data_IF_961564162269
#
_entry.id   IF_961564162269
#
_cell.length_a   1.000
_cell.length_b   1.000
_cell.length_c   1.000
_cell.angle_alpha   90.00
_cell.angle_beta   90.00
_cell.angle_gamma   90.00
#
_symmetry.space_group_name_H-M   'P 1'
#
loop_
_entity.id
_entity.type
_entity.pdbx_description
1 polymer ?
#
# COMPACT_ATOMS: atom_id res chain seq x y z
N UNK A 1 15.53 3.64 13.81
CA UNK A 1 14.68 4.88 14.59
C UNK A 1 13.25 4.87 14.45
N UNK A 2 12.43 5.58 14.63
CA UNK A 2 10.87 6.03 14.03
C UNK A 2 10.90 6.38 13.12
N UNK A 3 9.89 6.28 12.02
CA UNK A 3 9.18 7.87 10.85
C UNK A 3 8.97 9.00 11.71
N UNK A 4 9.83 9.61 11.13
CA UNK A 4 10.15 11.58 11.55
C UNK A 4 8.94 12.03 10.69
N UNK A 5 8.15 12.67 11.41
CA UNK A 5 7.06 13.30 10.68
C UNK A 5 6.99 15.06 10.96
N UNK A 6 7.29 15.79 9.54
CA UNK A 6 6.54 17.24 9.92
C UNK A 6 5.69 17.66 9.14
N UNK A 7 4.63 18.91 10.12
CA UNK A 7 3.84 19.83 9.41
C UNK A 7 4.20 20.93 9.11
N UNK A 8 5.62 21.97 9.82
CA UNK A 8 5.43 23.25 9.54
C UNK A 8 5.84 23.47 8.48
N UNK A 9 5.74 23.25 7.57
CA UNK A 9 5.47 23.42 5.78
C UNK A 9 4.39 23.51 5.41
N UNK A 10 3.58 23.09 6.29
CA UNK A 10 1.62 23.09 5.62
C UNK A 10 0.73 24.37 6.59
N UNK A 11 1.67 24.65 7.72
CA UNK A 11 1.00 25.44 8.46
C UNK A 11 0.73 27.50 8.20
N UNK A 12 -0.10 28.04 8.75
CA UNK A 12 0.05 29.29 8.20
C UNK A 12 1.17 30.30 8.17
N UNK A 13 1.10 29.98 9.58
CA UNK A 13 2.77 30.54 10.13
C UNK A 13 3.91 30.62 9.08
N UNK A 14 3.99 29.45 8.67
CA UNK A 14 5.20 29.19 8.02
C UNK A 14 4.55 29.73 6.24
N UNK A 15 3.75 29.47 5.59
CA UNK A 15 3.22 29.57 4.48
C UNK A 15 2.30 30.10 3.94
N UNK A 16 2.25 31.19 5.11
CA UNK A 16 1.04 32.57 5.11
C UNK A 16 -0.47 31.91 4.31
N UNK A 17 -1.21 32.46 4.10
CA UNK A 17 -2.85 32.36 3.66
C UNK A 17 -2.93 30.60 2.83
N UNK A 18 -1.90 30.55 2.75
CA UNK A 18 -2.16 29.20 2.21
C UNK A 18 -2.07 27.90 2.99
N UNK A 19 -1.55 28.24 3.88
CA UNK A 19 -1.16 27.27 5.24
C UNK A 19 -2.57 27.06 6.18
N UNK A 20 -2.50 25.76 6.69
CA UNK A 20 -3.53 25.78 8.10
C UNK A 20 -3.38 26.84 9.15
N UNK A 21 -4.45 27.53 9.54
CA UNK A 21 -4.05 27.95 10.60
C UNK A 21 -4.24 27.20 12.11
N UNK A 22 -3.23 28.00 13.06
CA UNK A 22 -3.19 26.75 14.02
C UNK A 22 -4.53 26.90 15.04
N UNK A 23 -5.91 27.86 15.17
CA UNK A 23 -6.69 27.47 15.91
C UNK A 23 -7.67 26.11 15.04
N UNK A 24 -7.74 26.17 13.22
CA UNK A 24 -8.21 25.12 12.93
C UNK A 24 -7.32 24.09 13.08
N UNK A 25 -6.30 23.91 13.41
CA UNK A 25 -5.29 22.70 13.30
C UNK A 25 -5.54 22.20 15.44
N UNK A 26 -5.93 23.26 16.09
CA UNK A 26 -6.27 23.04 17.31
C UNK A 26 -7.30 22.17 17.39
N UNK A 27 -8.67 22.98 16.69
CA UNK A 27 -9.59 21.98 16.62
C UNK A 27 -9.70 20.91 15.99
N UNK A 28 -9.39 20.52 15.07
CA UNK A 28 -9.53 19.42 14.58
C UNK A 28 -8.29 18.00 15.10
N UNK A 29 -7.22 18.40 15.86
CA UNK A 29 -6.74 18.10 17.28
C UNK A 29 -7.58 17.44 18.18
N UNK A 30 -8.22 18.02 18.72
CA UNK A 30 -9.15 17.95 19.84
C UNK A 30 -10.51 17.06 19.76
N UNK A 31 -11.15 17.09 18.48
CA UNK A 31 -11.78 16.42 17.77
C UNK A 31 -11.36 14.61 17.49
N UNK A 32 -10.23 14.32 17.59
CA UNK A 32 -9.23 13.10 17.14
C UNK A 32 -8.95 12.71 18.21
N UNK A 33 -9.20 13.30 19.77
CA UNK A 33 -9.60 12.95 21.05
C UNK A 33 -10.14 11.34 20.98
N UNK A 34 -11.66 12.01 20.53
CA UNK A 34 -12.72 10.70 20.39
C UNK A 34 -12.44 9.58 19.19
N UNK A 35 -11.69 9.80 18.18
CA UNK A 35 -10.92 9.11 17.43
C UNK A 35 -10.28 8.02 18.45
N UNK A 36 -8.93 8.64 18.68
CA UNK A 36 -8.05 7.71 19.69
C UNK A 36 -8.64 6.69 20.31
N UNK A 37 -9.71 7.50 21.71
CA UNK A 37 -10.32 6.57 22.48
C UNK A 37 -11.09 5.56 22.10
N UNK A 38 -11.69 5.58 21.06
CA UNK A 38 -12.60 4.43 20.24
C UNK A 38 -11.25 3.31 19.39
N UNK A 39 -10.36 4.02 18.76
CA UNK A 39 -8.95 3.35 18.87
C UNK A 39 -8.72 2.29 19.90
N UNK A 40 -8.26 3.02 21.16
CA UNK A 40 -8.07 2.07 22.49
C UNK A 40 -8.77 0.93 22.85
N UNK A 41 -10.34 1.58 22.79
CA UNK A 41 -11.40 0.48 23.19
C UNK A 41 -11.27 -0.65 22.49
N UNK A 42 -11.16 -0.40 20.60
CA UNK A 42 -11.22 -1.31 20.11
C UNK A 42 -10.31 -2.95 20.30
N UNK A 43 -9.02 -1.70 20.50
CA UNK A 43 -7.94 -2.84 20.55
C UNK A 43 -8.01 -3.48 21.87
N UNK A 44 -8.71 -2.52 22.81
CA UNK A 44 -8.69 -3.60 24.71
C UNK A 44 -10.11 -4.80 24.38
N UNK A 45 -10.85 -4.70 23.47
CA UNK A 45 -12.11 -5.02 22.92
C UNK A 45 -11.34 -6.34 22.18
N UNK A 46 -10.53 -6.06 21.39
CA UNK A 46 -10.27 -7.04 19.75
C UNK A 46 -11.54 -6.60 19.10
N UNK A 47 -12.30 -5.81 18.74
CA UNK A 47 -13.18 -5.59 18.14
C UNK A 47 -12.73 -5.37 16.72
N UNK A 48 -11.81 -4.67 16.62
CA UNK A 48 -10.71 -4.40 15.22
C UNK A 48 -9.24 -5.08 15.15
N UNK A 49 -9.56 -6.05 14.48
CA UNK A 49 -8.77 -7.62 14.46
C UNK A 49 -7.16 -6.87 13.99
N UNK A 50 -7.35 -5.53 12.68
CA UNK A 50 -6.41 -5.08 12.78
C UNK A 50 -5.33 -4.38 13.55
N UNK A 51 -6.01 -4.08 14.70
CA UNK A 51 -4.90 -3.23 15.29
C UNK A 51 -3.95 -4.20 16.20
N UNK A 52 -4.66 -6.17 16.34
CA UNK A 52 -3.84 -7.09 17.13
C UNK A 52 -3.11 -7.10 16.15
N UNK A 53 -3.25 -7.10 14.66
CA UNK A 53 -1.74 -7.67 13.90
C UNK A 53 -0.67 -8.03 13.97
N UNK A 54 -0.46 -6.11 14.17
CA UNK A 54 1.14 -6.28 14.89
C UNK A 54 1.64 -7.56 15.96
N UNK A 55 1.23 -7.48 16.84
CA UNK A 55 1.39 -8.63 18.22
C UNK A 55 1.06 -9.92 17.75
N UNK A 56 0.36 -10.36 16.48
CA UNK A 56 -0.04 -11.37 16.42
C UNK A 56 1.02 -12.25 15.71
N UNK A 57 1.77 -13.59 16.26
CA UNK A 57 2.96 -14.35 15.81
C UNK A 57 2.48 -16.06 15.54
N UNK A 58 1.17 -16.42 15.81
CA UNK A 58 1.01 -17.86 16.07
C UNK A 58 0.52 -18.24 14.41
N UNK A 59 0.03 -17.05 13.53
CA UNK A 59 -0.05 -17.25 11.86
C UNK A 59 1.42 -17.33 11.14
N UNK A 60 2.68 -16.83 11.58
CA UNK A 60 3.57 -16.39 10.71
C UNK A 60 4.13 -17.71 10.18
N UNK A 61 3.99 -18.96 11.37
CA UNK A 61 4.94 -20.36 10.45
C UNK A 61 3.68 -20.82 9.59
N UNK A 62 2.65 -20.97 9.58
CA UNK A 62 1.96 -21.23 8.45
C UNK A 62 1.69 -20.65 7.34
N UNK A 63 2.29 -19.12 7.47
CA UNK A 63 2.69 -18.23 6.07
C UNK A 63 3.69 -19.06 5.68
N UNK A 64 4.75 -18.67 6.82
CA UNK A 64 6.13 -19.34 6.18
C UNK A 64 6.10 -20.85 5.80
N UNK A 65 5.54 -21.82 6.03
CA UNK A 65 5.11 -22.97 5.28
C UNK A 65 4.69 -23.00 4.17
N UNK A 66 3.62 -22.28 3.57
CA UNK A 66 3.09 -21.63 2.32
C UNK A 66 3.90 -20.76 1.55
N UNK A 67 4.72 -20.27 2.02
CA UNK A 67 5.70 -19.58 1.27
C UNK A 67 7.12 -20.69 0.70
N UNK A 68 7.31 -21.34 1.43
CA UNK A 68 8.50 -22.62 1.62
C UNK A 68 7.77 -23.49 0.19
N UNK A 69 6.58 -24.24 0.37
CA UNK A 69 5.60 -24.60 0.00
C UNK A 69 5.51 -24.23 -2.27
N UNK A 70 5.55 -23.12 -1.91
CA UNK A 70 5.44 -22.35 -3.30
C UNK A 70 6.85 -22.03 -4.16
N UNK A 71 7.57 -22.07 -3.46
CA UNK A 71 8.86 -21.64 -3.84
C UNK A 71 9.99 -22.93 -3.92
N UNK A 72 9.72 -24.01 -3.42
CA UNK A 72 10.52 -25.10 -4.18
C UNK A 72 10.39 -25.62 -5.63
N UNK A 73 11.27 -25.60 -5.73
CA UNK A 73 11.81 -25.80 -6.95
C UNK A 73 11.00 -24.67 -8.54
N UNK A 74 10.52 -23.60 -7.86
CA UNK A 74 9.49 -22.97 -8.29
C UNK A 74 10.45 -21.74 -9.26
N UNK A 75 10.09 -21.48 -10.56
CA UNK A 75 10.75 -20.40 -11.28
C UNK A 75 9.76 -18.96 -11.47
N UNK A 76 8.82 -19.26 -11.30
CA UNK A 76 7.65 -17.72 -11.02
C UNK A 76 6.63 -18.65 -9.90
N UNK A 77 6.27 -17.56 -9.41
CA UNK A 77 5.07 -17.11 -8.65
C UNK A 77 3.78 -16.26 -8.99
N UNK A 78 2.56 -16.59 -9.41
CA UNK A 78 1.75 -15.61 -9.63
C UNK A 78 0.33 -15.47 -9.31
N UNK A 79 0.40 -14.19 -8.54
CA UNK A 79 -0.63 -13.78 -7.62
C UNK A 79 -1.95 -13.23 -8.04
N UNK A 80 -2.89 -13.89 -8.05
CA UNK A 80 -4.08 -13.62 -8.66
C UNK A 80 -5.22 -13.02 -7.69
N UNK A 81 -5.18 -11.81 -7.76
CA UNK A 81 -6.48 -10.75 -6.77
C UNK A 81 -5.65 -9.36 -6.91
N UNK A 82 -7.34 -8.77 -7.06
CA UNK A 82 -7.60 -7.22 -7.42
C UNK A 82 -7.20 -6.28 -6.09
N UNK A 83 -6.96 -5.27 -6.29
CA UNK A 83 -7.40 -4.41 -5.46
C UNK A 83 -6.55 -4.55 -3.80
N UNK A 84 -7.21 -4.69 -2.91
CA UNK A 84 -6.51 -4.90 -1.19
C UNK A 84 -6.04 -6.30 -1.52
N UNK A 85 -6.49 -7.42 -2.13
CA UNK A 85 -5.82 -8.47 -2.30
C UNK A 85 -4.90 -8.65 -3.08
N UNK A 86 -4.05 -7.67 -4.02
CA UNK A 86 -2.61 -7.44 -4.60
C UNK A 86 -1.64 -6.10 -4.05
N UNK A 87 -2.22 -4.96 -4.14
CA UNK A 87 -1.32 -3.95 -3.64
C UNK A 87 -0.62 -3.75 -2.24
N UNK A 88 -1.33 -4.49 -1.33
CA UNK A 88 -0.30 -4.58 -0.09
C UNK A 88 0.59 -5.75 -0.48
N UNK A 89 0.73 -6.69 -1.27
CA UNK A 89 1.29 -7.73 -1.02
C UNK A 89 2.47 -7.14 -2.71
N UNK A 90 2.59 -6.53 -3.30
CA UNK A 90 2.65 -6.10 -4.04
C UNK A 90 3.79 -4.57 -3.22
N UNK A 91 3.28 -3.98 -2.29
CA UNK A 91 3.77 -2.63 -1.54
C UNK A 91 5.22 -3.54 -1.03
N UNK A 92 4.86 -4.35 -0.37
CA UNK A 92 5.79 -5.60 0.41
C UNK A 92 6.54 -6.52 -0.48
N UNK A 93 6.55 -6.54 -1.74
CA UNK A 93 7.26 -7.33 -2.54
C UNK A 93 8.14 -6.24 -3.44
N UNK A 94 7.82 -5.04 -3.44
CA UNK A 94 8.77 -3.85 -4.13
C UNK A 94 10.50 -3.76 -3.15
N UNK A 95 9.76 -3.37 -2.01
CA UNK A 95 11.05 -3.71 -0.79
C UNK A 95 12.29 -4.68 -1.52
N UNK A 96 11.85 -5.94 -1.63
CA UNK A 96 12.88 -7.21 -2.00
C UNK A 96 13.02 -6.90 -3.63
N UNK A 97 13.13 -5.60 -4.43
CA UNK A 97 12.81 -5.35 -5.58
C UNK A 97 12.34 -5.45 -6.91
N UNK A 98 10.50 -6.17 -6.25
CA UNK A 98 9.82 -6.64 -7.17
C UNK A 98 9.75 -5.17 -8.01
N UNK A 99 9.41 -5.32 -9.49
CA UNK A 99 9.04 -4.28 -10.45
C UNK A 99 8.97 -3.01 -10.27
N UNK A 100 10.81 -2.83 -9.97
CA UNK A 100 11.59 -1.82 -9.52
C UNK A 100 10.75 -0.92 -11.02
N UNK A 101 10.37 0.42 -10.75
CA UNK A 101 10.41 1.58 -11.64
C UNK A 101 11.55 2.01 -12.79
N UNK A 102 11.45 1.48 -14.15
CA UNK A 102 11.94 1.65 -15.10
C UNK A 102 13.74 0.38 -15.12
N UNK A 103 13.02 -0.32 -14.44
CA UNK A 103 14.19 -1.12 -14.39
C UNK A 103 13.56 -3.19 -14.07
N UNK A 104 12.04 -3.28 -13.41
CA UNK A 104 12.05 -4.31 -13.38
C UNK A 104 11.98 -4.80 -12.29
N UNK A 105 11.85 -6.01 -12.57
CA UNK A 105 12.10 -7.60 -11.14
C UNK A 105 13.76 -7.54 -11.47
N UNK A 106 14.34 -7.51 -10.23
CA UNK A 106 15.75 -7.84 -10.16
C UNK A 106 16.18 -8.53 -9.30
N UNK A 107 15.26 -9.78 -8.60
CA UNK A 107 15.22 -10.52 -7.22
C UNK A 107 15.56 -11.96 -7.78
N UNK A 108 16.36 -12.85 -7.33
CA UNK A 108 16.28 -13.79 -8.09
C UNK A 108 15.07 -14.73 -7.47
N UNK A 109 14.88 -15.95 -8.11
CA UNK A 109 13.56 -16.76 -8.32
C UNK A 109 13.12 -17.00 -6.87
N UNK A 110 11.99 -17.69 -6.90
CA UNK A 110 11.09 -17.65 -7.74
C UNK A 110 11.14 -15.85 -8.20
N UNK A 111 10.50 -15.46 -9.71
CA UNK A 111 9.69 -14.68 -9.58
C UNK A 111 8.66 -14.52 -9.63
N UNK A 112 8.13 -13.14 -9.17
CA UNK A 112 7.10 -12.88 -8.31
C UNK A 112 5.89 -12.50 -9.57
N UNK A 113 4.99 -12.78 -9.50
CA UNK A 113 4.22 -11.79 -10.49
C UNK A 113 2.65 -11.49 -9.60
N UNK A 114 2.33 -9.87 -10.44
CA UNK A 114 0.56 -9.70 -9.92
C UNK A 114 -0.01 -9.89 -10.71
N UNK A 115 -1.12 -10.71 -11.21
CA UNK A 115 -2.21 -10.41 -12.42
C UNK A 115 -3.41 -9.65 -11.30
N UNK A 116 -3.70 -8.55 -11.47
CA UNK A 116 -4.84 -7.79 -10.52
C UNK A 116 -5.46 -7.11 -11.38
N UNK A 117 -5.48 -7.35 -12.67
CA UNK A 117 -6.33 -6.99 -14.10
C UNK A 117 -6.69 -7.30 -14.92
N UNK A 118 -7.52 -7.69 -15.52
CA UNK A 118 -8.20 -8.55 -16.84
C UNK A 118 -7.77 -7.28 -18.20
N UNK A 119 -6.52 -8.18 -18.73
CA UNK A 119 -6.40 -7.80 -20.05
C UNK A 119 -6.22 -8.84 -20.41
N UNK A 120 -7.33 -9.35 -21.64
CA UNK A 120 -6.98 -10.89 -22.40
C UNK A 120 -5.75 -10.96 -22.83
N UNK A 121 -5.37 -10.25 -23.44
CA UNK A 121 -3.88 -10.57 -24.29
C UNK A 121 -3.08 -10.61 -23.90
N UNK A 122 -2.47 -9.91 -22.43
CA UNK A 122 -1.81 -9.63 -21.34
C UNK A 122 -1.55 -11.25 -20.64
N UNK A 123 -2.73 -11.71 -20.13
CA UNK A 123 -2.85 -12.84 -19.49
C UNK A 123 -2.67 -13.50 -20.46
N UNK A 124 -3.48 -14.12 -21.72
CA UNK A 124 -3.13 -15.26 -22.64
C UNK A 124 -1.44 -15.19 -23.20
N UNK A 125 -1.04 -14.35 -23.01
CA UNK A 125 0.51 -14.23 -23.66
C UNK A 125 1.32 -14.72 -22.01
N UNK A 126 0.89 -14.27 -20.79
CA UNK A 126 1.56 -14.86 -19.83
C UNK A 126 1.42 -16.55 -19.16
N UNK A 127 -0.03 -16.90 -19.65
CA UNK A 127 -0.12 -18.18 -19.76
C UNK A 127 0.44 -19.20 -20.39
N UNK A 128 0.97 -18.48 -21.56
CA UNK A 128 1.65 -18.89 -22.72
C UNK A 128 3.21 -19.54 -22.31
N UNK A 129 3.65 -18.05 -21.80
CA UNK A 129 5.17 -18.04 -21.68
C UNK A 129 5.68 -18.67 -20.38
N UNK A 130 4.69 -18.59 -19.14
CA UNK A 130 5.21 -19.40 -17.97
C UNK A 130 5.53 -20.99 -18.41
N UNK A 131 6.25 -21.46 -17.96
CA UNK A 131 6.85 -22.70 -17.51
C UNK A 131 6.00 -23.68 -16.73
N UNK A 132 4.71 -24.05 -16.61
CA UNK A 132 3.62 -24.72 -15.74
C UNK A 132 3.76 -25.70 -15.10
N UNK A 133 4.95 -26.39 -15.56
CA UNK A 133 5.95 -27.48 -14.33
C UNK A 133 6.36 -26.61 -13.28
N UNK A 134 7.01 -25.72 -13.35
CA UNK A 134 7.72 -24.75 -12.13
C UNK A 134 6.85 -23.78 -11.94
N UNK A 135 5.91 -23.60 -12.88
CA UNK A 135 4.98 -21.82 -11.96
C UNK A 135 4.11 -22.58 -10.54
N UNK A 136 3.67 -21.32 -10.04
CA UNK A 136 3.26 -21.47 -8.70
C UNK A 136 2.25 -20.84 -8.99
N UNK A 137 0.97 -21.18 -8.31
CA UNK A 137 -0.19 -19.66 -8.20
C UNK A 137 -0.48 -19.23 -6.70
N UNK A 138 -1.13 -18.55 -6.57
CA UNK A 138 -1.64 -17.96 -5.14
C UNK A 138 -2.92 -17.13 -5.38
N UNK A 139 -4.70 -17.87 -5.42
CA UNK A 139 -5.40 -17.16 -5.50
C UNK A 139 -6.02 -16.60 -4.52
N UNK A 140 -6.17 -15.35 -4.72
CA UNK A 140 -6.53 -14.52 -3.35
C UNK A 140 -7.89 -13.41 -3.17
N UNK A 141 -8.86 -13.71 -2.74
CA UNK A 141 -10.23 -13.16 -2.44
C UNK A 141 -10.55 -13.47 -1.21
N UNK A 142 -11.00 -12.05 -0.98
CA UNK A 142 -11.55 -12.12 0.82
C UNK A 142 -12.76 -12.91 0.83
N UNK A 143 -14.18 -12.61 -0.14
CA UNK A 143 -15.57 -12.82 -0.10
C UNK A 143 -14.98 -14.42 -1.01
N UNK A 144 -13.93 -14.55 -1.74
CA UNK A 144 -13.87 -15.66 -2.75
C UNK A 144 -15.36 -15.46 -4.21
N UNK A 145 -15.74 -14.27 -4.21
CA UNK A 145 -16.65 -14.07 -4.97
C UNK A 145 -16.36 -12.84 -5.99
N UNK A 146 -14.89 -12.19 -5.70
CA UNK A 146 -14.39 -11.62 -7.06
C UNK A 146 -14.49 -12.08 -8.18
N UNK A 147 -14.84 -11.68 -9.38
CA UNK A 147 -15.42 -11.71 -10.52
C UNK A 147 -13.91 -12.38 -11.19
N UNK A 148 -13.29 -11.32 -10.98
CA UNK A 148 -12.10 -10.80 -11.83
C UNK A 148 -10.74 -12.76 -11.37
N UNK A 149 -10.62 -12.25 -9.98
CA UNK A 149 -9.89 -13.53 -9.38
C UNK A 149 -10.94 -14.78 -9.54
N UNK A 150 -11.69 -15.03 -9.58
CA UNK A 150 -12.00 -16.17 -9.88
C UNK A 150 -12.33 -16.46 -11.81
N UNK A 151 -12.33 -15.64 -12.58
CA UNK A 151 -11.98 -15.90 -14.20
C UNK A 151 -11.11 -16.41 -14.11
N UNK A 152 -9.70 -15.52 -13.52
CA UNK A 152 -8.29 -16.12 -13.68
C UNK A 152 -7.87 -17.26 -12.91
N UNK A 153 -8.49 -17.79 -11.62
CA UNK A 153 -8.19 -18.78 -10.96
C UNK A 153 -8.80 -19.45 -12.18
N UNK A 154 -9.94 -20.04 -12.87
CA UNK A 154 -10.63 -20.91 -13.65
C UNK A 154 -9.55 -20.91 -14.53
N UNK A 155 -9.13 -19.86 -15.60
CA UNK A 155 -8.27 -20.23 -16.53
C UNK A 155 -6.90 -20.67 -16.21
N UNK A 156 -6.61 -20.33 -15.21
CA UNK A 156 -5.14 -20.81 -14.59
C UNK A 156 -5.31 -22.96 -14.39
N UNK A 157 -6.63 -23.13 -13.85
CA UNK A 157 -6.77 -24.71 -13.41
C UNK A 157 -7.04 -24.98 -14.55
N UNK A 158 -7.57 -24.30 -15.59
CA UNK A 158 -7.76 -25.13 -17.09
C UNK A 158 -6.74 -25.28 -17.70
N UNK A 159 -5.80 -24.51 -17.58
CA UNK A 159 -4.00 -24.62 -18.20
C UNK A 159 -3.20 -25.71 -17.50
N UNK A 160 -3.54 -25.68 -16.51
CA UNK A 160 -2.75 -26.73 -15.25
C UNK A 160 -2.94 -28.06 -15.78
N UNK A 161 -4.70 -28.18 -15.92
CA UNK A 161 -5.16 -29.46 -16.90
C UNK A 161 -4.89 -30.21 -17.86
N UNK A 162 -4.83 -28.85 -18.57
CA UNK A 162 -4.86 -29.40 -20.03
C UNK A 162 -2.55 -29.85 -20.41
N UNK A 163 -1.72 -29.02 -19.23
CA UNK A 163 -0.92 -29.72 -19.21
C UNK A 163 -0.52 -30.77 -18.12
N UNK A 164 -1.31 -31.12 -17.63
CA UNK A 164 -1.58 -32.16 -16.83
C UNK A 164 -0.62 -32.28 -15.57
N UNK A 165 -1.02 -30.77 -15.23
CA UNK A 165 -0.28 -30.58 -13.56
C UNK A 165 -1.14 -30.63 -12.60
N UNK A 166 -0.91 -31.27 -11.47
CA UNK A 166 -1.62 -31.34 -10.39
C UNK A 166 -2.03 -29.82 -9.26
N UNK A 167 -3.28 -29.24 -9.55
CA UNK A 167 -3.44 -27.97 -8.84
C UNK A 167 -2.93 -28.41 -7.34
N UNK A 168 -3.03 -28.86 -7.01
CA UNK A 168 -2.68 -29.25 -5.20
C UNK A 168 -1.38 -28.58 -5.14
N UNK A 169 -0.68 -29.25 -6.12
CA UNK A 169 1.13 -28.83 -6.01
C UNK A 169 1.29 -27.44 -6.34
N UNK A 170 0.45 -26.91 -7.55
CA UNK A 170 0.89 -25.69 -7.88
C UNK A 170 0.43 -24.43 -7.27
N UNK A 171 -0.88 -24.97 -6.41
CA UNK A 171 -1.44 -23.56 -5.71
C UNK A 171 -1.83 -23.58 -4.47
N UNK A 172 -1.83 -22.09 -4.13
CA UNK A 172 -2.16 -21.75 -2.82
C UNK A 172 -3.74 -20.94 -2.89
N UNK A 173 -5.11 -20.85 -2.04
CA UNK A 173 -6.06 -20.13 -2.12
C UNK A 173 -5.77 -19.41 -0.78
N UNK A 174 -6.23 -17.77 -1.20
CA UNK A 174 -5.98 -16.99 0.31
C UNK A 174 -8.05 -16.65 0.26
N UNK A 175 -8.42 -16.86 1.10
CA UNK A 175 -9.96 -16.56 1.39
C UNK A 175 -10.61 -16.82 2.79
N UNK A 176 -11.81 -15.77 2.90
CA UNK A 176 -12.75 -16.14 4.10
C UNK A 176 -12.68 -17.43 4.60
N UNK A 177 -13.00 -18.26 5.96
CA UNK A 177 -13.29 -19.75 6.12
C UNK A 177 -15.08 -19.55 5.87
N UNK A 178 -14.97 -21.52 5.74
CA UNK A 178 -16.72 -21.62 5.21
C UNK A 178 -17.47 -21.17 6.04
N UNK A 179 -18.60 -20.19 5.91
CA UNK A 179 -19.44 -20.37 6.80
C UNK A 179 -20.80 -20.77 6.52
N UNK A 180 -21.84 -21.06 7.48
CA UNK A 180 -22.93 -21.96 7.13
C UNK A 180 -24.41 -21.01 6.19
N UNK A 181 -24.53 -21.19 5.24
CA UNK A 181 -25.34 -20.62 3.95
C UNK A 181 -24.77 -19.53 2.91
N UNK A 182 -23.40 -19.46 3.49
CA UNK A 182 -22.89 -18.15 3.05
C UNK A 182 -22.03 -18.75 1.68
N UNK A 183 -22.24 -18.67 0.49
CA UNK A 183 -21.36 -19.44 -0.32
C UNK A 183 -20.01 -18.52 -0.60
N UNK A 184 -18.69 -19.31 -0.79
CA UNK A 184 -18.02 -18.96 -1.45
C UNK A 184 -16.97 -18.90 -2.34
N UNK A 185 -16.95 -18.72 -3.53
CA UNK A 185 -16.82 -19.74 -4.78
C UNK A 185 -15.44 -20.11 -4.92
N UNK A 186 -14.45 -19.23 -4.51
CA UNK A 186 -12.62 -19.42 -4.48
C UNK A 186 -13.05 -20.63 -3.60
N UNK A 187 -13.34 -21.13 -2.36
CA UNK A 187 -12.49 -21.81 -1.49
C UNK A 187 -13.48 -23.01 -2.10
N UNK A 188 -15.18 -22.91 -2.67
CA UNK A 188 -15.52 -24.54 -3.12
C UNK A 188 -14.72 -24.50 -4.50
N UNK A 189 -14.18 -23.80 -5.13
CA UNK A 189 -13.67 -24.54 -6.55
C UNK A 189 -12.46 -24.93 -5.87
N UNK A 190 -11.16 -24.15 -5.12
CA UNK A 190 -10.16 -24.76 -5.14
C UNK A 190 -10.61 -26.23 -3.75
N UNK A 191 -11.14 -26.34 -3.20
CA UNK A 191 -11.29 -27.23 -2.43
C UNK A 191 -11.59 -28.71 -3.34
N UNK A 192 -12.35 -28.83 -4.57
CA UNK A 192 -12.84 -29.64 -5.03
C UNK A 192 -11.69 -29.98 -5.49
N UNK A 193 -10.41 -29.47 -6.19
CA UNK A 193 -8.91 -29.56 -6.47
C UNK A 193 -8.20 -30.13 -4.97
N UNK A 194 -8.71 -29.71 -4.01
CA UNK A 194 -7.93 -30.34 -2.16
C UNK A 194 -6.56 -29.25 -2.40
N UNK A 195 -6.55 -28.01 -3.03
CA UNK A 195 -5.66 -26.96 -3.23
C UNK A 195 -5.71 -26.50 -1.58
N UNK A 196 -4.43 -26.10 -0.86
CA UNK A 196 -4.24 -25.75 0.26
C UNK A 196 -4.93 -24.32 0.14
N UNK A 197 -5.87 -23.77 1.97
CA UNK A 197 -6.25 -22.70 1.70
C UNK A 197 -5.27 -21.78 2.98
N UNK A 198 -5.39 -20.12 3.13
CA UNK A 198 -4.85 -19.58 4.50
C UNK A 198 -6.27 -19.17 4.15
N UNK A 199 -6.75 -18.90 5.93
CA UNK A 199 -7.35 -18.32 6.02
C UNK A 199 -7.42 -16.74 6.18
N UNK A 200 -7.96 -15.84 5.53
CA UNK A 200 -8.61 -14.46 5.84
C UNK A 200 -9.38 -13.94 7.02
N UNK A 201 -8.54 -13.38 7.45
CA UNK A 201 -9.71 -12.55 8.92
C UNK A 201 -10.85 -11.86 8.19
N UNK A 202 -12.06 -12.55 8.57
CA UNK A 202 -13.38 -11.54 7.99
C UNK A 202 -13.44 -10.43 8.72
N UNK A 203 -12.61 -9.88 9.66
CA UNK A 203 -12.79 -8.78 10.49
C UNK A 203 -11.71 -7.93 9.52
N UNK A 204 -10.64 -8.55 8.85
CA UNK A 204 -9.80 -7.16 8.39
C UNK A 204 -10.68 -6.97 6.92
N UNK A 205 -10.64 -5.72 6.68
CA UNK A 205 -11.14 -5.26 5.04
C UNK A 205 -9.42 -5.52 3.97
N UNK A 206 -10.32 -5.50 2.54
CA UNK A 206 -8.94 -6.17 1.56
C UNK A 206 -8.05 -5.04 1.56
N UNK A 207 -8.23 -3.53 1.91
CA UNK A 207 -7.25 -2.35 1.54
C UNK A 207 -6.39 -2.41 3.33
N UNK A 208 -6.66 -2.88 3.98
CA UNK A 208 -6.57 -2.89 5.78
C UNK A 208 -5.47 -4.28 5.60
N UNK A 209 -5.45 -5.25 4.58
CA UNK A 209 -4.62 -7.08 4.96
C UNK A 209 -3.47 -6.86 4.37
N UNK A 210 -2.80 -5.33 4.57
CA UNK A 210 -0.90 -6.02 4.19
C UNK A 210 -0.72 -6.46 4.92
N UNK A 211 -0.57 -6.67 6.34
CA UNK A 211 -0.04 -6.75 7.46
C UNK A 211 -0.93 -8.55 7.95
N UNK A 212 -1.99 -8.83 7.16
CA UNK A 212 -2.40 -10.09 7.65
C UNK A 212 -1.73 -10.98 6.45
N UNK A 213 -1.68 -12.58 6.14
CA UNK A 213 -1.38 -13.13 5.32
C UNK A 213 -1.38 -13.16 3.69
N UNK A 214 -2.37 -12.28 3.71
CA UNK A 214 -2.91 -11.50 2.11
C UNK A 214 -1.33 -11.08 1.52
N UNK A 215 -0.73 -10.07 2.67
CA UNK A 215 0.44 -9.32 2.27
C UNK A 215 1.64 -10.14 2.50
N UNK A 216 1.33 -10.84 3.82
CA UNK A 216 2.71 -11.64 4.07
C UNK A 216 3.21 -12.82 3.51
N UNK A 217 2.06 -13.47 2.54
CA UNK A 217 2.70 -14.41 1.63
C UNK A 217 3.65 -14.41 0.75
N UNK A 218 3.12 -12.99 -0.12
CA UNK A 218 3.97 -12.85 -1.10
C UNK A 218 5.47 -12.25 -0.53
N UNK A 219 5.12 -11.40 0.90
CA UNK A 219 6.24 -11.04 1.04
C UNK A 219 7.36 -12.16 2.37
N UNK A 220 6.81 -13.18 2.53
CA UNK A 220 7.74 -14.50 2.75
C UNK A 220 8.18 -15.64 1.63
N UNK A 221 7.36 -15.55 -0.03
CA UNK A 221 8.10 -15.80 -1.06
C UNK A 221 9.57 -15.06 -1.21
N UNK A 222 9.38 -13.48 -0.88
CA UNK A 222 10.54 -13.34 -1.47
C UNK A 222 11.88 -12.91 -0.16
N UNK A 223 11.55 -13.73 1.08
CA UNK A 223 12.10 -13.75 1.86
C UNK A 223 11.97 -12.69 2.62
N UNK A 224 11.21 -11.59 2.74
CA UNK A 224 11.61 -10.65 4.11
C UNK A 224 11.08 -11.13 5.31
N UNK A 225 11.68 -10.72 6.09
CA UNK A 225 11.38 -10.56 7.33
C UNK A 225 10.22 -10.40 8.31
N UNK A 226 9.00 -10.71 8.14
CA UNK A 226 7.68 -10.36 8.74
C UNK A 226 7.68 -10.29 10.05
N UNK A 227 8.29 -10.42 10.85
CA UNK A 227 8.03 -10.13 12.08
C UNK A 227 8.94 -8.49 12.29
N UNK A 228 9.79 -8.85 11.89
CA UNK A 228 10.16 -6.96 11.26
C UNK A 228 9.10 -5.75 10.89
N UNK A 229 8.44 -6.29 9.86
CA UNK A 229 7.31 -5.75 9.02
C UNK A 229 6.01 -5.34 10.41
N UNK A 230 5.85 -6.30 11.30
CA UNK A 230 4.66 -6.53 12.45
C UNK A 230 5.33 -5.20 13.37
N UNK A 231 6.34 -5.35 13.79
CA UNK A 231 7.75 -4.81 15.06
C UNK A 231 7.31 -3.23 14.46
N UNK A 232 7.63 -2.75 13.34
CA UNK A 232 7.31 -1.76 12.85
C UNK A 232 6.26 -0.77 12.99
N UNK A 233 4.80 -1.84 12.95
CA UNK A 233 3.44 -1.36 13.18
C UNK A 233 2.78 -1.40 14.36
N UNK A 234 3.71 -2.07 15.17
CA UNK A 234 3.27 -2.36 16.75
C UNK A 234 4.12 -0.91 17.36
N UNK A 235 4.87 -0.04 17.14
CA UNK A 235 5.40 1.01 17.35
C UNK A 235 5.11 1.78 17.14
N UNK A 236 3.94 1.94 16.00
CA UNK A 236 3.26 3.17 15.54
C UNK A 236 2.03 3.23 16.35
N UNK A 237 1.07 1.98 17.05
CA UNK A 237 0.22 2.17 17.72
C UNK A 237 0.91 2.11 19.70
N UNK A 238 1.95 2.29 19.95
CA UNK A 238 2.59 2.52 20.99
C UNK A 238 2.16 4.50 21.65
N UNK A 239 2.38 4.77 21.16
CA UNK A 239 1.80 6.48 21.23
C UNK A 239 0.50 6.40 21.41
N UNK A 240 -0.35 5.79 20.98
CA UNK A 240 -2.12 5.64 20.59
C UNK A 240 -2.07 5.19 22.40
N UNK A 241 -1.43 3.66 22.24
CA UNK A 241 -1.63 2.77 23.30
C UNK A 241 -1.67 3.46 25.00
N UNK A 242 -0.34 4.19 24.90
CA UNK A 242 0.40 4.91 25.69
C UNK A 242 -1.02 6.13 25.93
N UNK A 243 -1.99 6.82 25.55
CA UNK A 243 -2.81 7.80 25.94
C UNK A 243 -1.77 9.05 25.23
N UNK A 244 -0.86 9.23 24.57
CA UNK A 244 -0.60 10.03 24.24
C UNK A 244 -1.60 10.86 23.73
N UNK A 245 -0.91 12.27 23.54
CA UNK A 245 -1.80 13.43 23.10
C UNK A 245 -2.22 13.77 21.61
N UNK A 246 -2.89 13.87 20.92
CA UNK A 246 -3.39 13.87 19.75
C UNK A 246 -2.53 14.25 18.66
N UNK A 247 -1.92 15.26 19.21
CA UNK A 247 -0.57 16.25 18.38
C UNK A 247 0.76 15.04 18.70
N UNK A 248 0.78 14.25 19.62
CA UNK A 248 2.09 13.60 19.99
C UNK A 248 1.93 12.05 18.75
N UNK A 249 1.01 11.86 18.57
CA UNK A 249 0.24 10.67 17.66
C UNK A 249 0.29 11.05 16.21
N UNK A 250 1.40 10.89 15.58
CA UNK A 250 1.99 10.69 14.25
C UNK A 250 0.79 11.20 13.39
N UNK A 251 0.06 9.80 13.17
CA UNK A 251 -1.37 9.54 12.79
C UNK A 251 -2.66 10.69 12.98
N UNK A 252 -2.80 10.63 14.12
CA UNK A 252 -3.58 11.92 14.60
C UNK A 252 -3.23 13.21 13.92
N UNK A 253 -1.74 13.21 14.18
CA UNK A 253 -1.37 14.65 13.65
C UNK A 253 -1.44 14.93 11.84
N UNK A 254 -1.16 13.95 11.26
CA UNK A 254 -1.63 13.88 9.94
C UNK A 254 -3.28 13.99 9.66
N UNK A 255 -3.80 12.78 10.24
CA UNK A 255 -5.42 13.52 9.72
C UNK A 255 -5.62 14.16 9.98
N UNK A 256 -5.38 15.03 10.95
CA UNK A 256 -6.23 16.57 11.70
C UNK A 256 -5.88 17.28 10.74
N UNK A 257 -4.51 17.43 10.05
CA UNK A 257 -3.90 18.08 9.02
C UNK A 257 -4.87 17.74 7.79
N UNK A 258 -5.20 17.07 7.32
CA UNK A 258 -5.78 16.35 6.35
C UNK A 258 -6.68 16.93 6.11
N UNK A 259 -7.57 16.69 7.00
CA UNK A 259 -9.24 16.73 7.07
C UNK A 259 -9.53 18.45 7.59
N UNK A 260 -8.35 19.26 8.28
CA UNK A 260 -8.83 20.23 8.53
C UNK A 260 -8.45 21.63 7.13
N UNK A 261 -7.78 20.96 6.30
CA UNK A 261 -7.15 21.63 4.70
C UNK A 261 -8.12 21.04 3.50
N UNK A 262 -8.43 19.87 3.90
CA UNK A 262 -9.83 19.32 3.18
C UNK A 262 -10.98 20.28 2.08
N UNK A 263 -11.79 21.13 2.87
CA UNK A 263 -12.49 22.51 1.90
C UNK A 263 -11.60 23.32 1.47
N UNK A 264 -10.34 23.48 1.40
CA UNK A 264 -9.34 24.02 0.43
C UNK A 264 -8.46 23.51 -0.16
N UNK A 265 -8.23 22.20 0.02
CA UNK A 265 -7.26 21.34 -0.41
C UNK A 265 -8.20 19.82 -0.82
N UNK A 266 -9.04 19.95 -1.82
CA UNK A 266 -9.25 18.75 -2.13
C UNK A 266 -9.09 17.93 -2.60
N UNK A 267 -7.34 17.70 -2.70
CA UNK A 267 -6.44 17.01 -3.59
C UNK A 267 -5.19 16.52 -2.58
N UNK A 268 -5.05 15.17 -2.20
CA UNK A 268 -3.93 14.63 -1.35
C UNK A 268 -2.77 14.16 -2.36
N UNK A 269 -1.65 15.18 -2.02
CA UNK A 269 -0.29 13.80 -3.24
C UNK A 269 0.41 13.23 -1.86
N UNK A 270 0.43 12.41 -2.51
CA UNK A 270 1.37 11.42 -1.79
C UNK A 270 3.05 11.28 -2.43
N UNK A 271 4.17 11.95 -2.66
CA UNK A 271 4.99 11.73 -3.28
C UNK A 271 6.08 11.19 -2.63
N UNK A 272 6.83 10.13 -3.23
CA UNK A 272 7.35 9.22 -2.31
C UNK A 272 8.99 9.36 -3.57
N UNK A 273 10.03 9.74 -2.52
CA UNK A 273 11.57 9.58 -3.24
C UNK A 273 12.33 8.54 -2.78
N UNK A 274 11.66 7.27 -3.66
CA UNK A 274 12.30 5.93 -3.60
C UNK A 274 11.59 5.45 -4.33
N UNK A 275 12.17 4.77 -5.25
CA UNK A 275 11.52 3.42 -6.46
C UNK A 275 10.86 2.35 -5.50
N UNK A 276 11.61 2.02 -4.56
CA UNK A 276 10.70 0.90 -3.79
C UNK A 276 9.83 1.54 -2.93
N UNK A 277 8.89 2.54 -3.58
CA UNK A 277 7.90 3.01 -2.47
C UNK A 277 6.65 3.11 -3.43
N UNK A 278 6.98 3.01 -5.05
CA UNK A 278 6.68 3.40 -5.86
C UNK A 278 4.70 2.76 -5.75
N UNK A 279 4.93 1.32 -5.38
CA UNK A 279 3.72 0.25 -5.07
C UNK A 279 3.08 0.69 -3.88
N UNK A 280 3.72 1.32 -2.58
CA UNK A 280 2.92 2.14 -1.40
C UNK A 280 2.13 3.11 -1.92
N UNK A 281 2.59 3.84 -2.69
CA UNK A 281 2.03 5.34 -3.07
C UNK A 281 0.67 4.83 -4.09
N UNK A 282 0.59 3.27 -4.70
CA UNK A 282 -0.70 3.12 -5.45
C UNK A 282 -1.66 2.40 -3.92
N UNK A 283 -0.90 1.93 -3.30
CA UNK A 283 -1.67 1.15 -2.26
C UNK A 283 -2.26 2.62 -1.32
N UNK A 284 -1.28 3.61 -1.14
CA UNK A 284 -2.21 4.58 -0.34
C UNK A 284 -3.41 5.01 -1.06
N UNK A 285 -3.36 5.15 -2.30
CA UNK A 285 -4.88 5.73 -3.19
C UNK A 285 -5.72 5.05 -2.84
N UNK A 286 -5.61 3.85 -2.99
CA UNK A 286 -6.67 2.95 -2.69
C UNK A 286 -7.41 2.99 -1.37
N UNK A 287 -6.13 3.03 -0.56
CA UNK A 287 -6.52 2.99 1.45
C UNK A 287 -7.46 4.02 1.23
N UNK A 288 -7.20 5.18 1.03
CA UNK A 288 -7.82 6.80 1.19
C UNK A 288 -8.49 6.76 0.57
N UNK A 289 -8.56 6.59 -0.97
CA UNK A 289 -10.04 6.84 -1.25
C UNK A 289 -11.25 6.15 -1.16
N UNK A 290 -10.84 4.87 -1.13
CA UNK A 290 -12.69 3.57 -0.85
C UNK A 290 -12.55 3.75 0.47
N UNK A 291 -11.45 4.26 1.49
CA UNK A 291 -12.23 4.39 3.02
C UNK A 291 -12.81 5.98 3.41
N UNK A 292 -12.21 7.34 2.55
CA UNK A 292 -12.88 8.59 2.50
C UNK A 292 -13.73 9.16 1.65
N UNK A 293 -14.20 8.14 0.96
CA UNK A 293 -14.91 8.89 -0.61
C UNK A 293 -16.51 8.65 -0.22
N UNK A 294 -16.80 9.02 0.97
CA UNK A 294 -18.59 9.16 1.20
C UNK A 294 -19.36 10.05 1.65
N UNK A 295 -20.56 10.74 1.26
CA UNK A 295 -21.52 11.52 2.03
C UNK A 295 -20.77 12.90 1.02
N UNK A 296 -20.16 12.61 0.15
CA UNK A 296 -19.73 13.75 -0.80
C UNK A 296 -18.27 14.53 0.05
N UNK A 297 -17.61 13.82 0.78
CA UNK A 297 -16.62 14.09 2.13
C UNK A 297 -15.12 13.02 1.33
N UNK A 298 -14.61 13.55 1.72
CA UNK A 298 -12.81 12.83 1.50
C UNK A 298 -11.82 14.02 0.63
N UNK A 299 -11.01 13.28 0.40
CA UNK A 299 -10.33 14.41 -0.76
C UNK A 299 -9.41 12.92 -1.59
N UNK A 300 -9.48 13.75 -2.96
CA UNK A 300 -8.70 12.77 -4.39
C UNK A 300 -7.24 12.14 -3.73
N UNK A 301 -7.15 11.20 -3.71
CA UNK A 301 -5.99 11.00 -3.53
C UNK A 301 -5.02 10.77 -4.67
N UNK A 302 -3.54 11.59 -4.66
CA UNK A 302 -2.72 11.34 -6.14
C UNK A 302 -1.67 10.86 -5.98
N UNK A 303 -1.15 9.44 -6.57
CA UNK A 303 0.19 9.08 -6.41
C UNK A 303 1.24 9.69 -7.13
N UNK A 304 2.61 10.26 -6.47
CA UNK A 304 3.42 10.67 -7.23
C UNK A 304 4.78 10.46 -6.91
N UNK A 305 5.93 9.89 -7.94
CA UNK A 305 7.06 9.13 -7.82
C UNK A 305 8.36 10.35 -8.15
N UNK A 306 8.87 10.72 -7.01
CA UNK A 306 10.42 12.01 -6.97
C UNK A 306 11.50 10.41 -7.55
N UNK A 307 12.75 11.33 -8.03
CA UNK A 307 12.70 12.39 -8.59
C UNK A 307 11.47 12.82 -10.04
N UNK A 308 11.30 11.48 -11.16
CA UNK A 308 10.94 11.35 -12.30
C UNK A 308 9.66 12.78 -11.97
N UNK A 309 8.59 11.98 -11.00
CA UNK A 309 7.05 13.28 -11.17
C UNK A 309 7.44 14.97 -10.91
N UNK A 310 8.75 15.36 -10.06
CA UNK A 310 9.12 16.91 -10.07
C UNK A 310 9.04 17.20 -11.40
N UNK A 311 9.98 16.58 -12.50
CA UNK A 311 10.38 17.14 -13.62
C UNK A 311 8.43 17.04 -14.59
N UNK A 312 7.48 15.98 -14.26
CA UNK A 312 6.79 15.97 -15.28
C UNK A 312 5.16 17.33 -14.39
N UNK A 313 5.34 17.04 -13.32
CA UNK A 313 4.01 17.52 -12.75
C UNK A 313 4.25 18.56 -11.71
N UNK A 314 5.85 19.32 -10.98
CA UNK A 314 5.51 20.46 -10.54
C UNK A 314 5.22 21.59 -11.04
N UNK A 315 5.25 21.81 -12.24
CA UNK A 315 4.75 22.77 -12.74
C UNK A 315 3.52 22.97 -12.54
N UNK A 316 2.59 21.75 -12.79
CA UNK A 316 1.34 22.47 -12.24
C UNK A 316 1.27 22.34 -10.36
N UNK A 317 2.08 21.84 -9.91
CA UNK A 317 1.69 21.69 -9.09
C UNK A 317 1.82 23.42 -8.38
N UNK A 318 2.43 24.23 -9.17
CA UNK A 318 3.22 25.62 -8.19
C UNK A 318 2.26 26.56 -8.94
N UNK A 319 2.56 26.37 -10.53
CA UNK A 319 1.96 27.15 -11.38
C UNK A 319 0.11 27.31 -11.78
N UNK A 320 -0.70 25.86 -11.33
CA UNK A 320 -1.56 25.53 -11.00
C UNK A 320 -2.29 25.89 -10.31
N UNK A 321 -3.97 25.39 -10.07
CA UNK A 321 -4.26 25.47 -9.06
C UNK A 321 -3.94 25.35 -7.26
N UNK A 322 -4.54 26.06 -6.82
CA UNK A 322 -3.57 25.50 -5.10
C UNK A 322 -4.38 25.09 -3.98
N UNK A 323 -5.17 23.66 -4.90
CA UNK A 323 -6.00 22.92 -4.16
C UNK A 323 -5.72 21.82 -3.61
N UNK A 324 -4.26 21.40 -3.36
CA UNK A 324 -3.43 20.30 -3.18
C UNK A 324 -2.75 20.49 -1.61
N UNK A 325 -2.76 19.42 -1.18
CA UNK A 325 -2.17 18.90 0.16
C UNK A 325 -0.82 17.99 -0.33
N UNK A 326 0.56 18.11 0.14
CA UNK A 326 1.74 17.57 -0.55
C UNK A 326 2.18 16.98 0.88
N UNK A 327 2.49 15.08 0.54
CA UNK A 327 2.82 14.58 1.49
C UNK A 327 4.42 14.29 0.56
N UNK A 328 5.68 14.78 1.13
CA UNK A 328 7.14 14.36 0.47
C UNK A 328 7.39 12.99 1.70
N UNK A 329 7.40 11.80 0.96
CA UNK A 329 8.37 10.82 1.46
C UNK A 329 9.68 10.56 1.41
N UNK A 330 10.50 10.82 2.29
CA UNK A 330 11.97 10.21 2.00
C UNK A 330 12.90 9.38 2.96
N UNK A 331 13.35 8.69 2.36
CA UNK A 331 14.55 7.46 2.82
C UNK A 331 15.74 8.41 3.03
N UNK A 332 16.26 7.80 4.04
CA UNK A 332 17.71 8.08 3.91
C UNK A 332 18.91 7.58 3.27
N UNK A 333 19.10 8.60 1.98
CA UNK A 333 19.71 8.15 0.45
C UNK A 333 21.28 8.40 0.72
N UNK A 334 21.15 9.37 1.28
CA UNK A 334 22.64 9.96 1.00
C UNK A 334 24.23 9.25 1.45
N UNK A 335 25.17 8.99 0.32
CA UNK A 335 26.03 8.43 0.20
C UNK A 335 26.14 6.50 -0.04
N UNK A 336 24.46 6.69 -0.62
CA UNK A 336 24.31 5.09 -1.09
C UNK A 336 24.04 5.08 -2.88
N UNK A 337 24.69 4.45 -3.53
CA UNK A 337 25.10 4.15 -4.44
C UNK A 337 26.23 4.29 -5.28
N UNK A 338 26.12 4.21 -6.65
CA UNK A 338 27.74 4.35 -7.56
C UNK A 338 28.16 5.74 -6.90
N UNK A 339 28.93 6.15 -6.68
CA UNK A 339 29.78 7.12 -6.30
C UNK A 339 30.14 7.87 -7.82
N UNK A 340 30.33 8.95 -8.58
CA UNK A 340 30.58 10.08 -9.34
C UNK A 340 32.40 9.96 -9.55
N UNK A 341 32.60 9.62 -11.28
CA UNK A 341 33.79 9.29 -10.99
C UNK A 341 34.46 11.20 -11.29
N UNK A 342 35.48 11.14 -10.63
CA UNK A 342 36.04 12.83 -10.84
C UNK A 342 36.41 13.31 -12.04
N UNK A 343 37.21 12.49 -13.50
CA UNK A 343 37.45 12.82 -14.03
C UNK A 343 35.72 13.18 -15.27
N UNK A 344 35.28 11.85 -15.81
CA UNK A 344 33.68 12.23 -16.23
C UNK A 344 32.71 13.47 -15.62
N UNK A 345 33.17 13.79 -14.30
CA UNK A 345 32.53 14.70 -13.89
C UNK A 345 33.09 15.97 -14.28
N UNK A 346 34.22 16.12 -14.47
CA UNK A 346 35.12 17.07 -15.08
C UNK A 346 35.12 17.09 -16.83
N UNK A 347 34.48 16.17 -17.26
CA UNK A 347 34.31 16.36 -18.52
C UNK A 347 32.69 16.68 -18.65
N UNK A 348 31.54 16.36 -17.96
CA UNK A 348 30.15 16.58 -17.78
C UNK A 348 30.26 18.30 -17.20
N UNK A 349 31.41 18.72 -17.20
CA UNK A 349 31.10 20.34 -16.69
C UNK A 349 30.22 20.85 -15.56
N UNK A 350 29.51 19.54 -14.60
CA UNK A 350 29.00 19.82 -13.16
C UNK A 350 30.06 19.35 -12.38
N UNK A 351 31.09 20.59 -11.56
CA UNK A 351 32.10 19.94 -10.48
C UNK A 351 31.16 19.97 -9.19
N UNK A 352 29.97 20.12 -8.70
CA UNK A 352 29.09 19.58 -7.94
C UNK A 352 28.80 18.54 -7.46
N UNK A 353 28.77 17.55 -8.72
CA UNK A 353 28.69 16.38 -8.61
C UNK A 353 30.53 15.78 -8.27
N UNK A 354 31.46 16.28 -8.11
CA UNK A 354 32.34 15.66 -7.82
C UNK A 354 32.76 14.82 -6.24
N UNK A 355 32.76 13.44 -6.34
CA UNK A 355 32.65 12.86 -5.00
C UNK A 355 31.13 12.16 -4.47
N UNK A 356 30.59 12.65 -5.05
CA UNK A 356 28.76 12.94 -4.92
C UNK A 356 28.41 10.61 -5.18
N UNK A 357 27.37 11.01 -4.67
CA UNK A 357 26.62 9.26 -5.09
C UNK A 357 25.27 9.64 -5.73
N UNK A 358 24.73 9.24 -6.47
CA UNK A 358 23.23 9.09 -6.88
C UNK A 358 22.11 9.61 -5.87
N UNK A 359 22.61 8.90 -4.71
CA UNK A 359 21.61 8.70 -3.03
C UNK A 359 21.70 10.21 -2.77
N UNK A 360 23.17 10.40 -2.60
CA UNK A 360 22.92 12.23 -2.27
C UNK A 360 22.74 13.13 -3.15
N UNK A 361 22.22 13.07 -4.06
CA UNK A 361 21.32 13.91 -5.31
C UNK A 361 20.00 13.66 -5.19
N UNK A 362 19.58 12.26 -4.80
CA UNK A 362 17.97 11.87 -4.55
C UNK A 362 17.62 12.77 -3.27
N UNK A 363 18.85 12.63 -2.36
CA UNK A 363 17.94 13.45 -1.13
C UNK A 363 18.28 14.31 -0.82
N UNK A 364 19.15 15.45 -1.65
CA UNK A 364 19.22 16.88 -2.02
C UNK A 364 17.35 17.21 -2.99
N UNK A 365 17.40 16.80 -3.78
CA UNK A 365 16.09 17.28 -4.59
C UNK A 365 14.96 16.61 -3.89
N UNK A 366 14.59 15.79 -2.77
CA UNK A 366 13.61 15.43 -2.11
C UNK A 366 13.48 16.32 -1.38
N UNK A 367 14.62 16.80 -1.09
CA UNK A 367 14.57 18.38 0.32
C UNK A 367 14.12 19.51 -1.00
N UNK A 368 15.03 19.77 -1.69
CA UNK A 368 14.38 21.02 -2.49
C UNK A 368 13.01 20.74 -3.01
N UNK A 369 12.01 19.96 -3.57
CA UNK A 369 11.38 20.20 -3.79
C UNK A 369 10.03 20.32 -2.84
N UNK A 370 10.53 19.81 -1.58
CA UNK A 370 9.35 19.88 -0.42
C UNK A 370 9.33 21.32 -0.33
N UNK A 371 10.80 22.38 0.00
CA UNK A 371 10.92 23.47 0.30
C UNK A 371 10.36 24.57 -0.80
N UNK A 372 10.89 24.15 -2.28
CA UNK A 372 9.94 24.82 -3.46
C UNK A 372 8.72 24.63 -3.53
N UNK A 373 7.87 23.90 -2.75
CA UNK A 373 6.44 23.75 -2.63
C UNK A 373 6.05 24.67 -1.81
N UNK A 374 6.60 24.56 -0.57
CA UNK A 374 6.38 25.14 0.42
C UNK A 374 6.94 26.94 0.17
N UNK A 375 7.73 27.16 -0.28
CA UNK A 375 8.12 28.23 -0.80
C UNK A 375 7.29 28.98 -1.38
N UNK A 376 6.53 28.33 -2.29
CA UNK A 376 5.30 29.15 -3.61
C UNK A 376 3.89 28.44 -2.89
N UNK A 377 4.15 28.78 -1.37
CA UNK A 377 2.66 28.36 -0.81
C UNK A 377 2.16 27.05 -0.98
N UNK A 378 2.25 26.62 -1.29
CA UNK A 378 1.64 24.81 -1.06
C UNK A 378 2.05 24.59 0.13
N UNK A 379 0.81 24.36 0.59
CA UNK A 379 1.73 23.13 1.97
C UNK A 379 1.72 21.46 1.49
N UNK A 380 2.76 21.87 2.67
CA UNK A 380 3.67 20.37 2.50
C UNK A 380 3.85 19.59 3.62
N UNK A 381 3.78 18.66 4.04
CA UNK A 381 3.93 17.64 4.73
C UNK A 381 5.01 17.11 4.86
N UNK A 382 6.01 16.57 5.55
CA UNK A 382 7.00 15.37 5.08
C UNK A 382 7.35 14.54 5.96
N UNK A 383 7.56 13.17 5.45
CA UNK A 383 7.88 11.96 6.28
C UNK A 383 9.37 11.39 6.14
N UNK A 384 10.03 11.11 6.77
CA UNK A 384 11.27 10.62 6.66
C UNK A 384 11.54 9.46 7.49
N UNK A 385 12.08 8.12 6.50
CA UNK A 385 12.51 7.11 7.11
C UNK A 385 14.14 7.15 7.03
N UNK A 386 14.48 6.75 8.35
CA UNK A 386 16.41 7.00 8.15
C UNK A 386 16.78 5.69 7.16
N UNK A 387 15.77 4.83 7.36
CA UNK A 387 16.15 3.49 6.15
C UNK A 387 14.90 2.80 5.87
N UNK A 388 15.21 2.55 4.63
CA UNK A 388 14.20 1.43 4.09
C UNK A 388 14.16 0.05 4.14
N UNK A 389 13.70 -0.61 5.10
CA UNK A 389 13.88 -1.45 5.40
C UNK A 389 12.25 -2.49 6.02
N UNK A 390 12.18 -3.54 6.60
CA UNK A 390 10.87 -4.78 6.73
C UNK A 390 10.23 -3.69 7.64
N UNK A 391 11.10 -3.24 8.75
CA UNK A 391 10.32 -2.66 10.38
C UNK A 391 10.40 -1.10 9.55
N UNK A 392 10.69 -0.32 9.20
CA UNK A 392 10.34 1.40 8.88
C UNK A 392 9.14 0.97 7.49
N UNK A 393 9.30 0.04 6.69
CA UNK A 393 7.90 0.15 5.71
C UNK A 393 6.66 -0.77 6.89
N UNK A 394 6.86 -1.68 7.65
CA UNK A 394 5.96 -1.86 8.53
C UNK A 394 5.28 -0.22 9.33
N UNK A 395 5.67 0.27 9.57
CA UNK A 395 5.77 1.72 10.32
C UNK A 395 4.98 2.66 9.34
N UNK A 396 5.43 2.85 7.96
CA UNK A 396 4.67 3.46 7.48
C UNK A 396 3.50 3.09 6.91
N UNK A 397 3.23 1.45 6.95
CA UNK A 397 1.72 1.19 6.15
C UNK A 397 0.73 1.36 7.51
N UNK A 398 1.53 1.14 8.74
CA UNK A 398 0.42 1.18 10.04
C UNK A 398 0.00 2.66 10.33
N UNK A 399 1.10 3.39 10.01
CA UNK A 399 0.83 4.99 10.14
C UNK A 399 -0.87 5.74 9.33
N UNK A 400 -0.37 5.36 7.82
CA UNK A 400 -1.65 5.18 6.84
C UNK A 400 -2.42 4.83 7.19
N UNK A 401 -2.85 3.62 8.02
CA UNK A 401 -4.05 2.70 8.34
C UNK A 401 -4.79 3.46 9.12
N UNK A 402 -3.81 3.91 10.38
CA UNK A 402 -4.28 4.51 11.48
C UNK A 402 -5.01 6.38 11.03
N UNK A 403 -3.86 6.63 10.45
CA UNK A 403 -4.35 8.04 9.78
C UNK A 403 -5.90 8.25 9.01
N UNK A 404 -5.67 7.05 7.95
CA UNK A 404 -6.87 6.67 7.50
C UNK A 404 -8.94 6.55 7.99
N UNK A 405 -8.36 5.64 9.47
CA UNK A 405 -9.39 5.76 10.03
C UNK A 405 -9.35 6.87 10.83
N UNK A 406 -8.64 7.40 11.76
CA UNK A 406 -8.82 8.93 12.62
C UNK A 406 -9.51 9.71 11.42
N UNK A 407 -8.75 10.10 10.24
CA UNK A 407 -9.64 10.91 9.23
C UNK A 407 -10.71 10.62 8.92
N UNK A 408 -11.60 9.33 8.47
CA UNK A 408 -13.01 8.67 8.75
C UNK A 408 -13.53 9.12 10.02
N UNK A 409 -13.25 9.12 10.86
CA UNK A 409 -13.75 9.32 12.31
C UNK A 409 -13.72 10.98 12.20
N UNK A 410 -12.94 11.83 11.78
CA UNK A 410 -13.17 13.18 11.75
C UNK A 410 -14.14 13.89 10.73
N UNK A 411 -14.28 12.99 9.54
CA UNK A 411 -15.34 13.33 8.53
C UNK A 411 -16.78 12.51 8.94
N UNK A 412 -16.61 12.08 9.91
CA UNK A 412 -17.97 11.31 10.32
C UNK A 412 -18.74 10.07 9.41
N UNK A 413 -17.48 9.70 8.77
CA UNK A 413 -18.17 8.49 7.77
C UNK A 413 -17.05 7.00 8.23
N UNK A 414 -17.79 6.01 7.54
CA UNK A 414 -17.33 4.69 8.22
C UNK A 414 -16.02 4.63 7.45
N UNK A 415 -14.91 3.99 7.74
CA UNK A 415 -13.74 3.73 7.27
C UNK A 415 -13.58 2.30 6.49
N UNK A 416 -14.50 1.72 6.65
CA UNK A 416 -14.36 0.02 6.24
C UNK A 416 -15.36 -0.34 5.42
N UNK A 417 -16.61 0.26 5.29
CA UNK A 417 -16.93 0.03 3.97
C UNK A 417 -17.45 0.94 2.84
N UNK A 418 -17.61 0.35 1.52
CA UNK A 418 -17.72 0.90 -0.17
C UNK A 418 -18.85 1.01 -0.72
N UNK A 419 -20.12 1.25 0.04
CA UNK A 419 -21.20 1.00 -0.83
C UNK A 419 -21.30 1.47 -2.38
N UNK A 420 -20.70 2.06 -2.76
CA UNK A 420 -20.79 3.43 -4.01
C UNK A 420 -19.57 1.78 -5.24
N UNK A 421 -19.16 0.75 -5.04
CA UNK A 421 -18.75 -0.06 -6.07
C UNK A 421 -19.89 -1.50 -6.45
N UNK A 422 -20.72 -1.70 -5.48
CA UNK A 422 -22.04 -2.37 -5.74
C UNK A 422 -22.62 -2.87 -7.15
N UNK A 423 -23.23 -1.32 -7.78
CA UNK A 423 -23.83 -0.92 -8.59
C UNK A 423 -23.03 -1.52 -10.22
N UNK A 424 -21.44 -1.48 -9.71
CA UNK A 424 -21.17 -1.70 -10.98
C UNK A 424 -20.41 -3.32 -11.35
N UNK A 425 -20.38 -3.78 -9.95
CA UNK A 425 -20.89 -6.03 -10.22
C UNK A 425 -21.83 -6.46 -10.71
N UNK A 426 -22.91 -5.47 -9.53
CA UNK A 426 -24.62 -5.93 -10.62
C UNK A 426 -24.50 -5.82 -12.57
N UNK A 427 -24.43 -4.71 -12.79
CA UNK A 427 -24.36 -4.24 -14.03
C UNK A 427 -23.18 -5.13 -14.69
N UNK A 428 -22.48 -5.39 -14.56
CA UNK A 428 -21.26 -5.96 -15.15
C UNK A 428 -21.75 -7.27 -15.14
N UNK A 429 -22.18 -8.29 -14.16
CA UNK A 429 -23.04 -9.43 -14.11
C UNK A 429 -23.85 -9.45 -15.09
N UNK A 430 -24.88 -8.62 -15.02
CA UNK A 430 -26.14 -8.55 -16.08
C UNK A 430 -25.76 -8.53 -17.30
N UNK A 431 -24.74 -7.56 -17.75
CA UNK A 431 -24.22 -7.74 -19.12
C UNK A 431 -23.90 -8.83 -19.38
N UNK A 432 -22.68 -9.69 -18.30
CA UNK A 432 -21.90 -10.95 -19.05
C UNK A 432 -23.39 -12.07 -18.79
N UNK A 433 -24.09 -12.31 -18.31
CA UNK A 433 -25.40 -12.97 -18.66
C UNK A 433 -26.29 -12.41 -19.95
N UNK A 434 -25.74 -12.05 -20.38
CA UNK A 434 -27.10 -11.30 -21.87
C UNK A 434 -28.65 -10.48 -20.98
N UNK A 435 -28.74 -10.64 -19.82
CA UNK A 435 -30.23 -10.38 -19.21
C UNK A 435 -30.65 -8.98 -19.48
N UNK A 436 -30.22 -8.38 -20.90
CA UNK A 436 -30.68 -7.47 -21.35
C UNK A 436 -31.64 -7.67 -22.23
N UNK A 437 -32.12 -9.32 -22.67
CA UNK A 437 -33.21 -9.43 -24.08
C UNK A 437 -34.42 -9.45 -23.31
#
# INVERSE_FOLDING_TARGET
>A
MPLIQSIESALAKTIGQHGLADGALADALARAEGALDRLRQHYAEGTLPLLRLPEKQDDLAGIKEAAARLSEGATDVVVLGTGGSSLGGQTLAQLAFYAVPGVGAINAAPRLHFIDNLDPVSFDAMLARLPLATARFVAISKSGGTAETLMQTIAVLSALKQAGHDPRAAMVGVSEPAKPGKRNGLRDLLGRHQVPMLDHDPGIGGRFSVLSNVGLLPAAILGLDLAALRRGAAAVLAPLLAKKKPAEVPAALGAALAVALAPAKPISVLMAYCDRLERFTRWYVQLWAESLGKDGKGTTPLAALGPVDQHSQVQLYIGGPRDKLFTVVTVGAAGLGPRMDGELVRLAGEPGFAGKTIGDLAAAEGRATAETLANNGCPVRTIHLAKLDAQSLGELLMHFMLETIIAAHLFGIDAFDQPAVEEGKVLAKKYLTGSDR
#
